data_IF_230944648826
#
_entry.id   IF_230944648826
#
_cell.length_a   1.000
_cell.length_b   1.000
_cell.length_c   1.000
_cell.angle_alpha   90.00
_cell.angle_beta   90.00
_cell.angle_gamma   90.00
#
_symmetry.space_group_name_H-M   'P 1'
#
loop_
_entity.id
_entity.type
_entity.pdbx_description
1 polymer ?
#
# COMPACT_ATOMS: atom_id res chain seq x y z
N UNK A 1 -17.79 -10.24 -3.02
CA UNK A 1 -17.03 -9.20 -2.44
C UNK A 1 -15.86 -8.94 -3.03
N UNK A 2 -16.07 -7.77 -3.02
CA UNK A 2 -15.08 -6.96 -3.98
C UNK A 2 -13.71 -6.29 -3.16
N UNK A 3 -12.50 -6.56 -3.75
CA UNK A 3 -11.18 -6.55 -3.23
C UNK A 3 -10.35 -5.83 -4.00
N UNK A 4 -10.30 -4.63 -3.90
CA UNK A 4 -9.12 -3.91 -4.24
C UNK A 4 -7.72 -4.40 -4.08
N UNK A 5 -6.95 -4.39 -4.95
CA UNK A 5 -5.20 -5.26 -4.93
C UNK A 5 -4.18 -3.95 -5.38
N UNK A 6 -3.58 -3.11 -4.64
CA UNK A 6 -2.98 -2.48 -5.06
C UNK A 6 -1.41 -3.04 -5.00
N UNK A 7 -0.70 -2.27 -5.75
CA UNK A 7 1.05 -2.99 -5.90
C UNK A 7 1.96 -1.87 -5.34
N UNK A 8 2.33 -1.81 -4.94
CA UNK A 8 3.12 -0.84 -4.27
C UNK A 8 4.76 -1.70 -4.30
N UNK A 9 5.05 -2.03 -4.86
CA UNK A 9 6.56 -2.57 -4.89
C UNK A 9 7.38 -1.67 -5.01
N UNK A 10 8.84 -2.02 -4.54
CA UNK A 10 9.69 -1.07 -4.41
C UNK A 10 10.78 -0.46 -5.13
N UNK A 11 9.97 -0.07 -6.00
CA UNK A 11 10.82 -0.03 -7.19
C UNK A 11 12.02 1.44 -6.62
N UNK A 12 11.50 1.85 -5.88
CA UNK A 12 12.30 3.44 -5.61
C UNK A 12 14.25 2.76 -5.27
N UNK A 13 14.29 1.68 -5.12
CA UNK A 13 15.52 1.47 -4.31
C UNK A 13 16.20 1.37 -5.92
N UNK A 14 15.97 1.19 -6.72
CA UNK A 14 17.03 1.41 -7.91
C UNK A 14 17.68 2.71 -7.82
N UNK A 15 17.15 3.55 -7.18
CA UNK A 15 18.07 4.86 -7.38
C UNK A 15 18.73 5.36 -6.37
N UNK A 16 18.45 4.30 -5.25
CA UNK A 16 19.23 5.11 -4.25
C UNK A 16 18.77 5.04 -2.89
N UNK A 17 16.97 5.61 -3.35
CA UNK A 17 16.62 6.26 -2.33
C UNK A 17 15.91 4.86 -1.88
N UNK A 18 16.12 5.11 -0.23
CA UNK A 18 15.31 3.77 0.43
C UNK A 18 14.05 4.35 0.90
N UNK A 19 13.17 5.14 0.52
CA UNK A 19 11.97 5.20 0.57
C UNK A 19 11.12 4.67 -0.69
N UNK A 20 10.25 3.74 -0.57
CA UNK A 20 9.39 3.65 -1.76
C UNK A 20 9.11 4.39 -2.37
N UNK A 21 8.70 4.52 -3.47
CA UNK A 21 8.35 6.07 -4.11
C UNK A 21 6.28 6.15 -3.55
N UNK A 22 5.99 4.87 -3.08
CA UNK A 22 4.51 4.95 -2.59
C UNK A 22 4.39 5.13 -0.99
N UNK A 23 5.59 5.50 -0.65
CA UNK A 23 5.58 6.09 1.24
C UNK A 23 6.44 7.38 1.05
N UNK A 24 6.81 8.27 0.01
CA UNK A 24 6.91 9.48 -0.44
C UNK A 24 5.69 10.30 0.21
N UNK A 25 6.23 11.39 1.29
CA UNK A 25 5.03 12.29 1.59
C UNK A 25 4.81 12.96 0.31
N UNK A 26 3.61 13.68 0.50
CA UNK A 26 3.13 14.85 -0.47
C UNK A 26 2.02 15.42 0.39
N UNK A 27 2.30 16.59 1.21
CA UNK A 27 1.44 17.39 1.92
C UNK A 27 1.50 16.66 2.89
N UNK A 28 2.39 16.01 3.56
CA UNK A 28 1.98 15.49 4.92
C UNK A 28 1.31 14.07 5.20
N UNK A 29 1.08 13.25 3.25
CA UNK A 29 0.75 12.13 3.47
C UNK A 29 1.78 11.43 2.41
N UNK A 30 1.58 10.09 2.49
CA UNK A 30 2.07 9.42 1.89
C UNK A 30 1.23 9.11 0.67
N UNK A 31 1.96 9.08 -0.65
CA UNK A 31 1.18 9.00 -1.98
C UNK A 31 0.48 7.60 -1.86
N UNK A 32 0.46 6.31 -1.74
CA UNK A 32 -0.07 5.33 -1.07
C UNK A 32 -2.00 5.81 -0.32
N UNK A 33 -1.54 6.27 0.23
CA UNK A 33 -2.95 6.52 1.50
C UNK A 33 -3.57 7.84 0.45
N UNK A 34 -3.42 8.38 -0.39
CA UNK A 34 -4.18 8.90 -1.84
C UNK A 34 -4.75 8.47 -2.45
N UNK A 35 -4.16 7.35 -2.74
CA UNK A 35 -5.19 5.69 -3.42
C UNK A 35 -5.74 5.10 -2.48
N UNK A 36 -5.46 4.73 -1.23
CA UNK A 36 -6.23 3.87 -0.29
C UNK A 36 -7.34 4.92 -0.03
N UNK A 37 -6.98 6.41 -0.19
CA UNK A 37 -8.09 6.69 0.29
C UNK A 37 -9.73 6.50 -0.76
N UNK A 38 -9.49 6.54 -2.00
CA UNK A 38 -9.97 6.55 -2.86
C UNK A 38 -11.30 5.25 -2.98
N UNK A 39 -10.36 4.72 -2.39
CA UNK A 39 -11.33 2.92 -2.66
C UNK A 39 -11.79 2.89 -0.93
N UNK A 40 -11.52 3.16 -0.30
CA UNK A 40 -11.68 3.74 0.99
C UNK A 40 -13.35 4.25 1.02
N UNK A 41 -13.95 5.03 0.33
CA UNK A 41 -14.38 6.10 0.26
C UNK A 41 -15.52 5.39 -0.85
N UNK A 42 -15.08 3.87 -1.70
CA UNK A 42 -15.79 3.69 -2.99
C UNK A 42 -16.75 2.83 -2.20
N UNK A 43 -17.96 2.81 -2.79
CA UNK A 43 -18.77 2.27 -1.73
C UNK A 43 -18.89 0.49 -2.14
N UNK A 44 -18.43 0.19 -3.75
CA UNK A 44 -18.08 -0.98 -4.40
C UNK A 44 -17.34 -2.18 -3.86
N UNK A 45 -16.23 -1.27 -2.95
CA UNK A 45 -15.37 -1.88 -2.40
C UNK A 45 -15.13 -2.41 -0.91
N UNK A 46 -15.04 -3.24 -0.80
CA UNK A 46 -15.21 -4.39 0.43
C UNK A 46 -13.91 -4.42 1.36
N UNK A 47 -12.64 -4.45 0.70
CA UNK A 47 -11.69 -4.24 1.68
C UNK A 47 -10.50 -4.39 0.78
N UNK A 48 -9.37 -3.67 1.15
CA UNK A 48 -8.11 -2.95 0.35
C UNK A 48 -6.93 -4.36 0.48
N UNK A 49 -6.51 -4.55 -0.19
CA UNK A 49 -4.98 -5.63 -0.62
C UNK A 49 -3.77 -5.15 -0.88
N UNK A 50 -2.60 -4.79 -0.39
CA UNK A 50 -1.58 -3.98 -0.16
C UNK A 50 -0.42 -4.98 -0.49
N UNK A 51 0.02 -5.27 -1.73
CA UNK A 51 1.39 -5.76 -1.96
C UNK A 51 2.83 -5.00 -1.77
N UNK A 52 3.36 -5.31 -1.09
CA UNK A 52 4.52 -4.09 -0.61
C UNK A 52 5.68 -4.87 0.18
N UNK A 53 6.75 -3.97 0.32
CA UNK A 53 8.35 -4.70 0.65
C UNK A 53 7.56 -5.31 1.68
N UNK A 54 8.58 -6.33 2.31
CA UNK A 54 8.29 -6.59 3.69
C UNK A 54 8.74 -5.78 4.64
N UNK A 55 9.78 -4.68 4.60
CA UNK A 55 10.75 -3.67 5.68
C UNK A 55 8.72 -3.19 5.86
N UNK A 56 7.93 -2.65 5.05
CA UNK A 56 7.05 -1.18 4.61
C UNK A 56 5.82 -1.66 5.75
N UNK A 57 5.54 -2.99 5.99
CA UNK A 57 4.18 -3.66 6.81
C UNK A 57 3.98 -2.89 7.58
N UNK A 58 4.64 -2.74 9.05
CA UNK A 58 4.24 -2.31 9.80
C UNK A 58 3.99 -0.44 9.55
N UNK A 59 4.62 0.07 9.04
CA UNK A 59 4.78 1.83 8.20
C UNK A 59 3.35 1.83 7.46
N UNK A 60 3.00 0.95 6.76
CA UNK A 60 1.59 1.10 5.90
C UNK A 60 0.68 1.04 6.62
N UNK A 61 0.69 -0.21 7.45
CA UNK A 61 -0.86 -0.40 9.16
C UNK A 61 -0.72 0.67 9.47
N UNK A 62 0.67 1.48 10.10
CA UNK A 62 0.12 2.71 10.81
C UNK A 62 -0.50 3.22 10.29
N UNK A 63 0.56 3.94 9.15
CA UNK A 63 -0.22 4.63 8.08
C UNK A 63 -2.07 4.91 7.89
N UNK A 64 -2.44 3.35 7.69
CA UNK A 64 -3.79 3.40 7.47
C UNK A 64 -4.63 3.83 8.40
N UNK A 65 -3.91 3.60 9.20
CA UNK A 65 -4.66 3.52 10.99
C UNK A 65 -4.84 5.30 11.11
N UNK A 66 -3.87 5.65 10.91
CA UNK A 66 -3.62 6.81 11.34
C UNK A 66 -4.83 8.03 10.19
N UNK A 67 -4.69 7.77 8.57
CA UNK A 67 -5.71 7.85 7.89
C UNK A 67 -7.33 7.11 7.81
N UNK A 68 -7.26 6.27 8.77
CA UNK A 68 -8.81 5.89 9.20
C UNK A 68 -9.35 4.99 8.12
N UNK A 69 -8.02 3.61 7.19
CA UNK A 69 -8.41 3.21 6.01
C UNK A 69 -8.66 1.89 6.33
N UNK A 70 -10.09 2.19 6.84
CA UNK A 70 -10.73 1.06 7.81
C UNK A 70 -10.39 -0.48 6.40
N UNK A 71 -10.99 0.10 5.39
CA UNK A 71 -10.78 -1.70 4.38
C UNK A 71 -9.43 -1.75 4.27
N UNK A 72 -8.66 -1.55 4.75
CA UNK A 72 -6.93 -2.29 4.62
C UNK A 72 -7.12 -3.34 5.35
N UNK A 73 -7.44 -4.59 4.89
CA UNK A 73 -7.57 -6.20 5.57
C UNK A 73 -6.76 -7.14 5.22
N UNK A 74 -5.69 -6.57 3.91
CA UNK A 74 -4.81 -7.77 3.56
C UNK A 74 -3.45 -7.04 3.21
N UNK A 75 -2.17 -7.19 4.10
CA UNK A 75 -0.80 -6.54 3.50
C UNK A 75 0.21 -7.47 3.59
N UNK A 76 0.81 -8.36 1.97
CA UNK A 76 1.74 -9.37 1.98
C UNK A 76 2.38 -8.43 1.05
N UNK A 77 3.89 -9.24 0.91
CA UNK A 77 5.24 -8.92 0.49
C UNK A 77 4.80 -9.40 -1.01
N UNK A 78 5.61 -8.49 -1.85
CA UNK A 78 5.25 -8.64 -3.14
C UNK A 78 6.62 -8.80 -3.86
N UNK A 79 7.83 -8.50 -3.03
CA UNK A 79 9.30 -7.88 -3.43
C UNK A 79 9.69 -9.57 -4.21
N UNK A 80 10.26 -10.95 -3.50
CA UNK A 80 11.30 -11.39 -3.77
C UNK A 80 9.75 -12.38 -4.90
N UNK A 81 8.57 -12.70 -4.43
CA UNK A 81 7.72 -13.55 -4.50
C UNK A 81 6.69 -13.32 -5.68
N UNK A 82 7.22 -12.04 -6.20
CA UNK A 82 5.96 -11.61 -7.83
C UNK A 82 5.76 -12.48 -8.49
N UNK A 83 6.92 -13.67 -8.53
CA UNK A 83 7.18 -14.38 -9.82
C UNK A 83 5.62 -15.17 -8.97
N UNK A 84 5.67 -15.60 -7.58
CA UNK A 84 5.14 -17.16 -7.43
C UNK A 84 3.67 -16.58 -7.38
N UNK A 85 3.49 -15.65 -6.94
CA UNK A 85 2.12 -14.64 -6.68
C UNK A 85 1.24 -14.84 -8.23
N UNK A 86 1.66 -15.12 -9.42
CA UNK A 86 1.13 -14.93 -10.82
C UNK A 86 0.48 -16.70 -10.80
#
# INVERSE_FOLDING_TARGET
MNVAVIIAGGVGARTGNKIPKQFINVNDKPIIIYTLEKFQKHPMIDAIEVVCLEGWYDILKAYAEQFGIAKLKYVISGGNSSQESI
#
